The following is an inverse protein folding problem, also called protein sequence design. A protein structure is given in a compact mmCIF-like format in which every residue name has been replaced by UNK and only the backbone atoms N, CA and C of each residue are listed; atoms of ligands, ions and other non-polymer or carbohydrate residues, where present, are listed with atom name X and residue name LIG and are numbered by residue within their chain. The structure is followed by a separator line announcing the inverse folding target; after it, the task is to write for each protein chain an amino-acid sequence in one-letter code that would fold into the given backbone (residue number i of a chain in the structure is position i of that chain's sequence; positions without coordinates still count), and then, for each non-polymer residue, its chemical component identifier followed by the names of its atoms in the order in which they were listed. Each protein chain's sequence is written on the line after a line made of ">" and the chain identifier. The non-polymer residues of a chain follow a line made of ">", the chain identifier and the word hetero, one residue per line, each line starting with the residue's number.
data_IF_132137429099
#
_entry.id   IF_132137429099
#
_cell.length_a   1.000
_cell.length_b   1.000
_cell.length_c   1.000
_cell.angle_alpha   90.00
_cell.angle_beta   90.00
_cell.angle_gamma   90.00
#
_symmetry.space_group_name_H-M   'P 1'
#
loop_
_entity.id
_entity.type
_entity.pdbx_description
1 polymer ?
#
# COMPACT_ATOMS: atom_id res chain seq x y z
N UNK A 1 -1.43 0.01 -27.84
CA UNK A 1 -0.56 1.69 -27.28
C UNK A 1 -0.69 1.13 -25.44
N UNK A 2 -0.02 0.91 -24.22
CA UNK A 2 -0.05 0.94 -23.19
C UNK A 2 0.20 1.75 -22.04
N UNK A 3 -1.16 2.21 -21.81
CA UNK A 3 -0.49 3.32 -20.62
C UNK A 3 0.88 2.98 -19.78
N UNK A 4 1.25 4.24 -19.70
CA UNK A 4 2.89 4.08 -18.90
C UNK A 4 3.50 5.09 -17.78
N UNK A 5 4.07 4.64 -16.78
CA UNK A 5 4.04 5.60 -15.65
C UNK A 5 5.79 5.28 -15.11
N UNK A 6 6.82 6.93 -15.22
CA UNK A 6 8.06 6.57 -14.84
C UNK A 6 7.56 6.84 -13.52
N UNK A 7 8.27 6.45 -12.41
CA UNK A 7 8.74 6.35 -10.98
C UNK A 7 9.56 6.68 -10.83
N UNK A 8 9.43 8.28 -10.26
CA UNK A 8 10.66 9.03 -9.27
C UNK A 8 10.68 9.07 -7.81
N UNK A 9 11.48 8.96 -7.23
CA UNK A 9 11.56 9.37 -5.69
C UNK A 9 12.44 10.42 -4.88
N UNK A 10 11.76 11.31 -4.41
CA UNK A 10 12.50 12.45 -3.45
C UNK A 10 13.31 11.61 -2.66
N UNK A 11 14.72 12.38 -1.86
CA UNK A 11 15.35 11.47 -0.26
C UNK A 11 15.47 12.63 0.01
N UNK A 12 15.19 12.81 1.47
CA UNK A 12 15.70 13.89 2.54
C UNK A 12 16.13 12.78 3.48
N UNK A 13 17.52 13.30 4.45
CA UNK A 13 18.08 12.77 5.23
C UNK A 13 17.34 13.14 6.53
N UNK A 14 16.92 12.15 7.61
CA UNK A 14 16.20 12.60 8.91
C UNK A 14 16.85 13.77 9.73
N UNK A 15 17.77 14.04 9.63
CA UNK A 15 18.82 15.19 10.37
C UNK A 15 18.54 16.30 9.64
N UNK A 16 17.84 16.44 8.84
CA UNK A 16 17.50 17.40 7.84
C UNK A 16 16.52 18.43 7.75
N UNK A 17 15.12 17.63 8.35
CA UNK A 17 13.64 17.57 8.63
C UNK A 17 13.80 18.92 9.22
N UNK A 18 13.88 19.97 10.08
CA UNK A 18 14.21 21.00 10.27
C UNK A 18 14.93 22.08 9.42
N UNK A 19 15.59 21.68 8.59
CA UNK A 19 16.28 22.61 7.89
C UNK A 19 15.38 23.31 6.84
N UNK A 20 14.41 22.96 6.68
CA UNK A 20 13.58 23.48 5.02
C UNK A 20 12.53 24.06 5.50
N UNK A 21 11.72 24.83 4.76
CA UNK A 21 11.23 26.15 4.99
C UNK A 21 9.30 25.77 4.78
N UNK A 22 9.50 24.53 4.93
CA UNK A 22 8.32 23.37 5.05
C UNK A 22 8.58 22.48 5.62
N UNK A 23 7.08 21.93 6.27
CA UNK A 23 7.21 20.93 7.41
C UNK A 23 6.95 19.21 6.53
N UNK A 24 8.39 18.32 6.02
CA UNK A 24 8.38 17.34 5.40
C UNK A 24 7.07 16.70 5.86
N UNK A 25 6.18 16.66 6.98
CA UNK A 25 5.39 15.92 7.27
C UNK A 25 3.90 15.92 7.23
N UNK A 26 3.96 17.30 6.72
CA UNK A 26 2.55 17.88 6.08
C UNK A 26 2.38 17.84 5.08
N UNK A 27 1.42 16.99 5.00
CA UNK A 27 0.32 16.66 3.56
C UNK A 27 0.10 17.92 2.97
N UNK A 28 -0.29 18.67 2.96
CA UNK A 28 -0.87 19.98 2.96
C UNK A 28 0.34 20.83 1.30
N UNK A 29 1.79 20.35 1.98
CA UNK A 29 2.95 21.11 1.49
C UNK A 29 3.26 20.07 0.04
N UNK A 30 4.12 20.65 -0.38
CA UNK A 30 5.01 20.07 -1.33
C UNK A 30 6.81 20.06 -1.31
N UNK A 31 7.38 19.11 -1.45
CA UNK A 31 8.94 18.69 -1.79
C UNK A 31 9.40 19.89 -2.83
N UNK A 32 10.36 20.73 -3.03
CA UNK A 32 10.30 21.62 -3.64
C UNK A 32 11.06 20.67 -4.51
N UNK A 33 10.91 20.27 -6.14
CA UNK A 33 12.23 19.92 -7.68
C UNK A 33 13.70 20.18 -7.58
N UNK A 34 13.72 21.66 -6.95
CA UNK A 34 14.96 22.02 -6.87
C UNK A 34 15.79 22.13 -5.78
N UNK A 35 15.23 21.66 -4.65
CA UNK A 35 16.07 21.72 -3.08
C UNK A 35 16.30 20.06 -3.16
N UNK A 36 14.99 19.25 -3.48
CA UNK A 36 15.33 17.78 -3.20
C UNK A 36 14.86 17.42 -4.80
N UNK A 37 15.89 17.01 -5.54
CA UNK A 37 15.82 16.79 -7.24
C UNK A 37 14.78 14.93 -7.38
N UNK A 38 14.30 15.41 -8.06
CA UNK A 38 13.20 13.69 -8.77
C UNK A 38 14.38 12.95 -8.86
N UNK A 39 15.16 11.83 -8.62
CA UNK A 39 15.52 10.63 -8.81
C UNK A 39 14.84 9.57 -9.32
N UNK A 40 15.19 8.89 -10.41
CA UNK A 40 14.39 7.68 -11.63
C UNK A 40 14.53 6.17 -10.81
N UNK A 41 13.50 5.31 -10.59
CA UNK A 41 13.45 4.25 -9.66
C UNK A 41 12.98 3.46 -10.72
N UNK A 42 12.08 3.54 -11.90
CA UNK A 42 11.92 2.10 -12.78
C UNK A 42 10.20 2.55 -13.59
N UNK A 43 9.47 2.34 -14.15
CA UNK A 43 9.04 1.84 -15.07
C UNK A 43 7.50 1.19 -15.37
N UNK A 44 5.92 1.34 -14.63
CA UNK A 44 5.24 1.04 -14.55
C UNK A 44 4.34 1.04 -16.23
N UNK A 45 3.91 -0.61 -16.64
CA UNK A 45 2.80 -0.68 -17.66
C UNK A 45 2.08 -1.58 -17.53
N UNK A 46 0.16 -1.01 -18.01
CA UNK A 46 -0.08 -2.17 -17.70
C UNK A 46 -0.31 -2.59 -18.78
N UNK A 47 -0.47 -3.37 -18.83
CA UNK A 47 -0.81 -4.52 -20.37
C UNK A 47 -1.41 -5.32 -20.17
N UNK A 48 -2.56 -5.36 -19.49
CA UNK A 48 -3.50 -6.10 -19.02
C UNK A 48 -5.19 -6.02 -18.61
N UNK A 49 -6.16 -6.15 -19.15
CA UNK A 49 -7.15 -5.98 -18.74
C UNK A 49 -7.63 -7.33 -17.31
N UNK A 50 -8.51 -6.72 -16.54
CA UNK A 50 -9.54 -7.82 -15.98
C UNK A 50 -10.10 -8.68 -16.36
N UNK A 51 -10.35 -9.84 -16.29
CA UNK A 51 -11.18 -10.55 -16.85
C UNK A 51 -12.62 -10.60 -15.98
N UNK A 52 -12.57 -10.89 -14.84
CA UNK A 52 -13.72 -9.88 -14.19
C UNK A 52 -14.08 -8.80 -13.21
N UNK A 53 -15.10 -8.00 -13.03
CA UNK A 53 -14.53 -6.43 -12.86
C UNK A 53 -15.42 -6.77 -10.95
N UNK A 54 -16.16 -7.67 -10.93
CA UNK A 54 -16.16 -7.64 -9.36
C UNK A 54 -15.48 -8.19 -9.03
N UNK A 55 -14.83 -9.70 -9.17
CA UNK A 55 -13.77 -10.16 -8.43
C UNK A 55 -12.05 -9.47 -8.63
N UNK A 56 -12.03 -8.67 -9.54
CA UNK A 56 -10.64 -7.99 -10.06
C UNK A 56 -10.31 -7.01 -9.54
N UNK A 57 -11.48 -6.14 -9.28
CA UNK A 57 -11.56 -4.44 -9.42
C UNK A 57 -12.46 -4.10 -7.78
N UNK A 58 -13.60 -4.70 -8.18
CA UNK A 58 -14.44 -3.85 -7.06
C UNK A 58 -14.16 -4.94 -5.46
N UNK A 59 -13.57 -6.00 -5.37
CA UNK A 59 -13.07 -6.68 -4.07
C UNK A 59 -11.72 -6.54 -4.03
N UNK A 60 -11.29 -5.58 -4.58
CA UNK A 60 -9.37 -5.32 -4.80
C UNK A 60 -9.64 -4.09 -3.49
N UNK A 61 -8.27 -4.56 -2.50
CA UNK A 61 -8.05 -3.52 -1.21
C UNK A 61 -6.74 -3.27 -0.78
N UNK A 62 -6.27 -2.19 -1.28
CA UNK A 62 -5.36 -1.02 -0.81
C UNK A 62 -5.39 -1.16 0.50
N UNK A 63 -4.12 -0.79 1.16
CA UNK A 63 -4.00 -0.31 2.28
C UNK A 63 -2.48 0.30 2.32
N UNK A 64 -2.24 1.79 2.76
CA UNK A 64 -0.74 2.34 2.86
C UNK A 64 0.03 1.41 3.82
N UNK A 65 -0.77 0.53 5.13
CA UNK A 65 0.03 -0.43 5.63
C UNK A 65 0.37 -1.46 5.27
N UNK A 66 0.34 -1.69 4.05
CA UNK A 66 1.41 -3.02 3.49
C UNK A 66 2.46 -2.58 3.12
N UNK A 67 3.21 -2.92 3.93
CA UNK A 67 4.61 -2.71 3.16
C UNK A 67 5.33 -3.77 3.51
N UNK A 68 6.74 -3.50 2.92
CA UNK A 68 7.81 -4.52 2.87
C UNK A 68 9.21 -4.31 3.46
N UNK A 69 10.09 -5.10 3.40
CA UNK A 69 11.21 -5.08 4.38
C UNK A 69 11.77 -3.86 3.96
N UNK A 70 12.33 -2.79 4.39
CA UNK A 70 13.00 -1.58 3.47
C UNK A 70 12.11 -0.55 4.01
N UNK A 71 10.88 -0.70 3.50
CA UNK A 71 9.98 0.98 3.90
C UNK A 71 9.33 1.17 5.14
N UNK A 72 9.07 2.01 5.62
CA UNK A 72 8.58 2.41 6.87
C UNK A 72 7.78 3.66 6.84
N UNK A 73 6.73 3.95 7.54
CA UNK A 73 5.79 4.95 8.22
C UNK A 73 6.64 6.20 8.35
N UNK A 74 6.42 7.32 7.42
CA UNK A 74 6.77 8.94 8.40
C UNK A 74 5.67 9.49 9.36
N UNK A 75 5.81 10.16 10.35
CA UNK A 75 4.96 10.67 11.48
C UNK A 75 3.84 11.34 11.02
N UNK A 76 3.53 11.70 9.35
CA UNK A 76 2.86 12.52 8.57
C UNK A 76 1.14 11.76 9.19
N UNK A 77 0.57 12.70 10.68
CA UNK A 77 -0.90 12.69 10.82
C UNK A 77 -1.57 11.85 10.39
N UNK A 78 -2.05 12.41 8.66
CA UNK A 78 -3.04 12.03 8.36
C UNK A 78 -2.51 10.54 7.77
N UNK A 79 -0.85 10.14 7.31
CA UNK A 79 -0.81 8.73 6.77
C UNK A 79 -0.85 7.93 7.55
N UNK A 80 -0.44 8.22 9.30
CA UNK A 80 -0.65 7.50 10.38
C UNK A 80 -2.41 6.92 10.58
N UNK A 81 -3.59 7.98 10.30
CA UNK A 81 -5.22 7.47 10.31
C UNK A 81 -5.09 6.44 9.55
N UNK A 82 -4.67 6.79 7.92
CA UNK A 82 -5.08 6.20 6.78
C UNK A 82 -4.33 4.29 7.33
N UNK A 83 -3.05 4.58 7.87
CA UNK A 83 -2.68 3.28 7.87
C UNK A 83 -3.77 2.03 8.24
N UNK A 84 -4.63 2.54 9.57
CA UNK A 84 -5.85 2.18 10.00
C UNK A 84 -6.53 2.26 9.20
N UNK A 85 -7.04 2.95 8.87
CA UNK A 85 -8.42 3.41 8.01
C UNK A 85 -8.77 2.39 7.11
N UNK A 86 -7.78 1.74 6.14
CA UNK A 86 -7.88 0.95 4.79
C UNK A 86 -8.56 -0.50 5.60
N UNK A 87 -7.71 -0.88 6.47
CA UNK A 87 -7.80 -1.99 6.68
C UNK A 87 -9.24 -2.63 7.61
N UNK A 88 -10.00 -1.41 8.25
CA UNK A 88 -10.85 -1.56 9.16
C UNK A 88 -12.09 -1.35 8.19
N UNK A 89 -12.38 -0.45 6.98
CA UNK A 89 -13.22 -0.74 6.52
C UNK A 89 -13.36 -1.72 5.58
N UNK A 90 -11.94 -1.86 4.96
CA UNK A 90 -12.05 -3.60 4.22
C UNK A 90 -12.89 -4.65 5.23
N UNK A 91 -12.47 -4.86 6.18
CA UNK A 91 -13.40 -6.10 6.93
C UNK A 91 -14.68 -5.72 6.65
N UNK A 92 -15.23 -4.81 7.10
CA UNK A 92 -16.54 -4.33 6.91
C UNK A 92 -16.94 -4.43 5.40
N UNK A 93 -16.33 -4.22 4.37
CA UNK A 93 -16.71 -4.19 3.05
C UNK A 93 -17.06 -5.16 2.32
N UNK A 94 -15.99 -5.80 2.83
CA UNK A 94 -15.65 -7.51 1.89
C UNK A 94 -15.59 -8.17 2.93
N UNK A 95 -15.47 -8.87 4.03
CA UNK A 95 -15.49 -9.47 5.06
C UNK A 95 -13.65 -9.62 6.01
N UNK A 96 -13.40 -10.42 7.46
CA UNK A 96 -12.79 -10.76 8.29
C UNK A 96 -11.41 -11.23 7.11
N UNK A 97 -11.87 -12.04 6.46
CA UNK A 97 -10.20 -12.80 5.34
C UNK A 97 -10.67 -12.22 4.09
N UNK A 98 -10.84 -11.06 4.08
CA UNK A 98 -10.35 -10.10 2.54
C UNK A 98 -8.93 -10.42 2.07
N UNK A 99 -8.04 -11.00 2.78
CA UNK A 99 -6.87 -11.21 2.34
C UNK A 99 -6.60 -12.52 1.74
N UNK A 100 -7.92 -13.09 1.84
CA UNK A 100 -7.95 -14.72 1.27
C UNK A 100 -8.27 -14.76 -0.19
N UNK A 101 -8.67 -13.62 -0.79
CA UNK A 101 -9.12 -13.53 -2.09
C UNK A 101 -7.91 -13.52 -3.27
N UNK A 102 -8.27 -14.31 -4.16
CA UNK A 102 -7.08 -14.65 -5.34
C UNK A 102 -6.38 -13.11 -5.76
N UNK A 103 -7.42 -11.60 -5.39
CA UNK A 103 -6.82 -10.97 -6.14
C UNK A 103 -6.32 -10.08 -4.96
N UNK A 104 -6.37 -10.28 -3.91
CA UNK A 104 -5.75 -9.15 -2.65
C UNK A 104 -4.39 -10.42 -1.62
N UNK A 105 -4.26 -11.40 -2.33
CA UNK A 105 -3.40 -12.82 -1.66
C UNK A 105 -2.51 -12.41 -2.11
N UNK A 106 -1.22 -12.63 -0.82
CA UNK A 106 0.43 -12.26 -1.52
C UNK A 106 0.74 -13.61 -2.42
N UNK A 107 1.83 -13.01 -3.58
CA UNK A 107 1.89 -14.44 -4.25
C UNK A 107 3.80 -15.34 -3.45
N UNK A 108 4.00 -14.25 -2.08
CA UNK A 108 4.90 -15.65 -1.39
C UNK A 108 4.11 -16.18 -0.69
N UNK A 109 4.75 -17.16 -0.10
CA UNK A 109 4.56 -18.23 1.22
C UNK A 109 4.51 -16.94 2.38
N UNK A 110 3.36 -17.15 3.09
CA UNK A 110 2.92 -16.55 3.66
C UNK A 110 2.11 -17.50 5.19
N UNK A 111 2.80 -17.07 6.46
CA UNK A 111 2.63 -17.95 7.52
C UNK A 111 2.28 -16.85 8.91
N UNK A 112 0.89 -17.07 9.43
CA UNK A 112 0.35 -15.80 10.71
C UNK A 112 -0.07 -16.83 11.29
N UNK A 113 -0.57 -16.43 12.72
CA UNK A 113 -1.45 -17.26 13.86
C UNK A 113 -2.82 -16.78 13.67
N UNK A 114 -3.20 -16.18 12.82
CA UNK A 114 -4.48 -16.03 12.71
C UNK A 114 -5.83 -17.14 12.23
N UNK A 115 -7.13 -17.50 12.64
CA UNK A 115 -7.24 -18.53 12.31
C UNK A 115 -9.29 -18.12 12.74
N UNK A 116 -9.95 -19.14 11.86
CA UNK A 116 -11.52 -18.73 12.00
C UNK A 116 -11.60 -17.39 10.85
N UNK A 117 -13.12 -17.12 11.00
CA UNK A 117 -13.60 -15.71 10.54
C UNK A 117 -14.05 -16.36 9.51
N UNK A 118 -15.42 -15.38 9.49
CA UNK A 118 -16.43 -15.53 7.94
C UNK A 118 -15.60 -15.63 6.93
N UNK A 119 -16.04 -16.64 6.34
CA UNK A 119 -15.80 -17.08 4.92
C UNK A 119 -14.30 -17.45 4.70
N UNK A 120 -13.59 -18.24 5.34
CA UNK A 120 -12.70 -18.74 5.64
C UNK A 120 -12.15 -20.25 5.45
N UNK A 121 -11.75 -20.37 3.73
CA UNK A 121 -12.16 -21.02 2.85
C UNK A 121 -10.42 -21.85 2.54
N UNK A 122 -9.76 -21.60 3.18
CA UNK A 122 -8.32 -22.19 3.76
C UNK A 122 -8.36 -22.79 4.81
N UNK A 123 -8.25 -24.33 4.28
CA UNK A 123 -8.06 -25.45 5.51
C UNK A 123 -6.70 -25.38 6.25
N UNK A 124 -6.34 -25.23 7.08
CA UNK A 124 -5.34 -24.64 7.73
C UNK A 124 -5.40 -26.58 8.29
N UNK A 125 -4.56 -27.50 8.07
CA UNK A 125 -4.16 -28.57 8.86
C UNK A 125 -3.39 -28.64 10.15
N UNK A 126 -4.17 -27.88 10.95
CA UNK A 126 -3.14 -28.04 12.17
C UNK A 126 -2.85 -29.76 13.02
N UNK A 127 -1.22 -29.83 13.50
CA UNK A 127 -0.60 -30.36 13.79
C UNK A 127 -0.30 -32.30 13.41
#
# INVERSE_FOLDING_TARGET
>A
NYPEWRLFIQTMSPEDVDRYDFDPLDVTTTWPEDVLPLQPVGRLVLNRNIDNFFNENEQLAFNPAFVVPGVHYSEDKLLQARIFAYSDTQRHRIGPNYLMLPVNAPKCAHHNNHYDGAMNFMHRDEE
#
